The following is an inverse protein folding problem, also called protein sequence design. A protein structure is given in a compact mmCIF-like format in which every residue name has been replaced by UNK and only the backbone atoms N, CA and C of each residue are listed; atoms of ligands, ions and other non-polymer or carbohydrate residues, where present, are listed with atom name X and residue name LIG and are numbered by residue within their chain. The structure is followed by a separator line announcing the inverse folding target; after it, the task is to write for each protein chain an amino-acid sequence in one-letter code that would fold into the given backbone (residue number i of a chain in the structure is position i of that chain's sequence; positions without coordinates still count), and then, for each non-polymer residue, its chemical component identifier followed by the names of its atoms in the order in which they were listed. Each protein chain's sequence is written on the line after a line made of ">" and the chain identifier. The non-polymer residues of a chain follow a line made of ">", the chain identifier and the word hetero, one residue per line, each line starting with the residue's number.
data_IF_175494954120
#
_entry.id   IF_175494954120
#
_cell.length_a   1.000
_cell.length_b   1.000
_cell.length_c   1.000
_cell.angle_alpha   90.00
_cell.angle_beta   90.00
_cell.angle_gamma   90.00
#
_symmetry.space_group_name_H-M   'P 1'
#
loop_
_entity.id
_entity.type
_entity.pdbx_description
1 polymer ?
#
# COMPACT_ATOMS: atom_id res chain seq x y z
N UNK A 1 -19.24 -29.42 -6.01
CA UNK A 1 -19.23 -28.01 -6.09
C UNK A 1 -17.85 -27.57 -6.37
N UNK A 2 -17.26 -26.79 -7.11
CA UNK A 2 -16.09 -26.45 -7.48
C UNK A 2 -15.47 -25.30 -6.10
N UNK A 3 -14.73 -25.95 -5.65
CA UNK A 3 -14.31 -24.42 -4.46
C UNK A 3 -13.81 -24.01 -5.45
N UNK A 4 -14.49 -22.69 -5.00
CA UNK A 4 -13.56 -20.95 -5.90
C UNK A 4 -12.24 -20.99 -4.88
N UNK A 5 -11.93 -21.07 -5.77
CA UNK A 5 -10.18 -20.85 -4.97
C UNK A 5 -10.32 -18.95 -4.28
N UNK A 6 -10.20 -18.93 -3.47
CA UNK A 6 -10.28 -17.90 -2.69
C UNK A 6 -9.03 -16.75 -3.42
N UNK A 7 -9.59 -15.74 -4.44
CA UNK A 7 -8.70 -14.97 -5.19
C UNK A 7 -7.94 -14.32 -4.13
N UNK A 8 -6.29 -14.66 -4.23
CA UNK A 8 -5.17 -13.73 -3.43
C UNK A 8 -4.96 -12.79 -3.81
N UNK A 9 -5.62 -11.50 -3.55
CA UNK A 9 -5.56 -10.15 -3.69
C UNK A 9 -3.83 -9.89 -3.55
N UNK A 10 -2.86 -9.67 -4.18
CA UNK A 10 -1.49 -8.73 -3.86
C UNK A 10 -1.99 -7.32 -3.87
N UNK A 11 -1.19 -6.62 -3.37
CA UNK A 11 -1.07 -4.89 -3.12
C UNK A 11 -1.56 -4.47 -4.32
N UNK A 12 -0.42 -4.91 -5.07
CA UNK A 12 -0.86 -3.95 -6.94
C UNK A 12 -1.80 -4.37 -7.51
N UNK A 13 -2.62 -5.31 -7.29
CA UNK A 13 -3.76 -5.46 -7.85
C UNK A 13 -4.87 -4.72 -6.75
N UNK A 14 -5.03 -4.67 -5.92
CA UNK A 14 -5.63 -4.06 -4.91
C UNK A 14 -5.60 -2.40 -4.66
N UNK A 15 -4.40 -2.20 -4.90
CA UNK A 15 -3.64 -0.66 -5.45
C UNK A 15 -4.73 -0.13 -7.14
N UNK A 16 -4.33 -0.96 -7.35
CA UNK A 16 -4.94 -0.48 -9.44
C UNK A 16 -6.50 -1.16 -9.10
N UNK A 17 -7.50 -1.44 -8.77
CA UNK A 17 -8.34 -1.69 -8.52
C UNK A 17 -9.28 -0.36 -7.86
N UNK A 18 -8.24 0.14 -6.72
CA UNK A 18 -8.74 1.24 -5.63
C UNK A 18 -8.31 2.60 -6.68
N UNK A 19 -7.05 2.36 -7.74
CA UNK A 19 -6.83 3.49 -8.71
C UNK A 19 -8.15 3.74 -9.29
N UNK A 20 -8.93 2.77 -9.95
CA UNK A 20 -9.94 2.67 -11.17
C UNK A 20 -11.16 3.03 -10.30
N UNK A 21 -11.20 3.01 -9.43
CA UNK A 21 -12.42 3.30 -8.13
C UNK A 21 -12.09 5.26 -8.12
N UNK A 22 -10.86 5.74 -8.04
CA UNK A 22 -11.02 7.04 -7.92
C UNK A 22 -11.09 8.12 -9.47
N UNK A 23 -10.64 6.84 -10.29
CA UNK A 23 -11.08 7.31 -11.47
C UNK A 23 -12.28 8.09 -11.67
N UNK A 24 -12.87 6.45 -11.28
CA UNK A 24 -14.60 6.65 -11.31
C UNK A 24 -15.53 7.74 -10.97
N UNK A 25 -14.74 8.50 -9.68
CA UNK A 25 -14.93 9.38 -8.85
C UNK A 25 -14.52 10.81 -9.13
N UNK A 26 -13.95 10.94 -10.21
CA UNK A 26 -13.34 12.50 -10.94
C UNK A 26 -12.33 12.82 -10.12
N UNK A 27 -11.45 12.07 -9.52
CA UNK A 27 -10.66 12.53 -8.45
C UNK A 27 -9.51 13.31 -9.46
N UNK A 28 -8.98 14.20 -8.91
CA UNK A 28 -7.63 15.02 -9.99
C UNK A 28 -6.56 13.83 -9.77
N UNK A 29 -5.51 14.14 -10.44
CA UNK A 29 -4.45 13.34 -11.42
C UNK A 29 -3.90 13.74 -9.65
N UNK A 30 -3.18 14.74 -9.00
CA UNK A 30 -2.66 15.12 -7.84
C UNK A 30 -3.00 14.41 -6.99
N UNK A 31 -4.44 14.41 -6.84
CA UNK A 31 -4.71 13.67 -5.52
C UNK A 31 -4.80 11.90 -5.65
N UNK A 32 -4.69 11.40 -7.18
CA UNK A 32 -4.91 10.13 -7.18
C UNK A 32 -3.31 9.93 -7.59
N UNK A 33 -2.47 10.67 -7.48
CA UNK A 33 -0.78 10.16 -7.41
C UNK A 33 -0.30 10.32 -5.74
N UNK A 34 -1.37 11.06 -4.96
CA UNK A 34 -0.49 11.27 -3.98
C UNK A 34 -1.25 9.80 -3.22
N UNK A 35 -2.44 9.75 -3.42
CA UNK A 35 -2.88 7.80 -3.01
C UNK A 35 -2.43 6.87 -3.42
N UNK A 36 -1.85 6.92 -4.46
CA UNK A 36 -0.97 5.47 -5.26
C UNK A 36 0.48 5.80 -4.76
N UNK A 37 1.12 6.94 -4.58
CA UNK A 37 2.42 6.84 -3.56
C UNK A 37 2.55 6.76 -2.54
N UNK A 38 1.25 7.22 -1.66
CA UNK A 38 1.28 6.86 -0.16
C UNK A 38 0.95 5.12 -0.07
N UNK A 39 0.04 4.38 -0.91
CA UNK A 39 -0.31 2.65 -0.84
C UNK A 39 0.59 2.12 -0.67
N UNK A 40 1.65 2.73 -2.21
CA UNK A 40 3.22 1.91 -2.90
C UNK A 40 3.90 1.52 -1.66
N UNK A 41 3.89 3.42 -0.79
CA UNK A 41 4.93 3.06 0.25
C UNK A 41 4.50 2.35 1.25
N UNK A 42 3.73 2.18 2.16
CA UNK A 42 2.86 1.33 2.92
C UNK A 42 2.89 -0.10 2.22
N UNK A 43 2.84 -0.36 1.02
CA UNK A 43 3.10 -2.23 0.62
C UNK A 43 4.44 -2.31 1.14
N UNK A 44 5.77 -1.32 0.52
CA UNK A 44 6.54 -1.50 0.65
C UNK A 44 6.76 -1.83 2.11
N UNK A 45 6.85 -0.70 2.85
CA UNK A 45 6.79 -1.50 4.12
C UNK A 45 6.26 -2.51 4.94
N UNK A 46 5.09 -3.25 4.96
CA UNK A 46 4.48 -4.31 5.03
C UNK A 46 5.41 -5.21 4.32
N UNK A 47 5.66 -5.32 3.24
CA UNK A 47 6.66 -6.42 2.75
C UNK A 47 8.16 -6.35 3.07
N UNK A 48 8.91 -5.23 3.08
CA UNK A 48 10.01 -5.13 3.71
C UNK A 48 10.65 -5.21 5.55
N UNK A 49 9.61 -4.50 6.08
CA UNK A 49 9.71 -5.00 7.29
C UNK A 49 8.93 -5.66 8.28
N UNK A 50 7.69 -6.32 7.80
CA UNK A 50 6.36 -7.16 8.18
C UNK A 50 6.28 -8.40 7.52
N UNK A 51 6.56 -8.27 6.37
CA UNK A 51 6.64 -10.15 5.51
C UNK A 51 5.33 -10.00 5.13
N UNK A 52 4.40 -9.10 4.96
CA UNK A 52 3.03 -9.16 4.64
C UNK A 52 2.95 -8.68 3.07
N UNK A 53 2.38 -10.12 2.46
CA UNK A 53 2.59 -9.41 0.91
C UNK A 53 0.98 -9.26 0.23
N UNK A 54 0.28 -9.27 1.31
CA UNK A 54 -1.60 -9.18 0.80
C UNK A 54 -2.49 -8.28 1.64
N UNK A 55 -3.02 -7.43 1.44
CA UNK A 55 -3.56 -6.38 2.13
C UNK A 55 -4.64 -7.01 2.94
N UNK A 56 -5.11 -8.61 2.89
CA UNK A 56 -5.92 -9.40 3.35
C UNK A 56 -4.97 -9.88 4.91
N UNK A 57 -3.93 -10.15 4.68
CA UNK A 57 -3.25 -9.94 6.00
C UNK A 57 -2.83 -8.99 7.11
N UNK A 58 -3.42 -7.65 6.56
CA UNK A 58 -2.64 -6.47 7.24
C UNK A 58 -3.44 -6.06 8.21
N UNK A 59 -3.20 -6.49 9.82
CA UNK A 59 -3.39 -6.05 11.08
C UNK A 59 -3.21 -4.51 11.35
N UNK A 60 -4.33 -4.01 12.15
CA UNK A 60 -4.29 -3.08 12.87
C UNK A 60 -2.91 -2.71 13.53
N UNK A 61 -2.19 -3.61 14.00
CA UNK A 61 -1.15 -3.09 14.74
C UNK A 61 -0.07 -2.79 13.47
N UNK A 62 0.24 -3.41 12.44
CA UNK A 62 0.95 -3.46 11.22
C UNK A 62 0.94 -1.59 10.64
N UNK A 63 -0.39 -1.00 10.91
CA UNK A 63 -0.92 0.32 10.21
C UNK A 63 -0.21 1.39 11.70
N UNK A 64 -0.51 1.18 12.83
CA UNK A 64 0.20 1.61 14.14
C UNK A 64 1.57 1.96 13.86
N UNK A 65 2.16 0.63 13.65
CA UNK A 65 3.80 0.74 13.49
C UNK A 65 4.12 1.07 12.45
N UNK A 66 3.81 1.55 11.40
CA UNK A 66 4.07 1.92 10.16
C UNK A 66 4.22 3.90 10.38
N UNK A 67 2.67 3.54 10.80
CA UNK A 67 2.92 5.21 11.62
C UNK A 67 3.92 5.58 12.58
N UNK A 68 4.17 5.11 13.47
CA UNK A 68 5.29 5.14 14.24
C UNK A 68 6.58 5.36 13.43
N UNK A 69 6.91 4.24 12.51
CA UNK A 69 8.17 4.40 11.99
C UNK A 69 8.22 5.54 11.20
N UNK A 70 7.31 6.35 10.61
CA UNK A 70 7.27 7.20 9.46
C UNK A 70 7.77 8.49 10.31
N UNK A 71 7.44 8.41 11.43
CA UNK A 71 8.01 9.79 12.45
C UNK A 71 9.13 9.35 12.77
N UNK A 72 9.66 8.15 12.78
CA UNK A 72 11.07 8.40 13.70
C UNK A 72 11.82 8.18 12.66
N UNK A 73 11.79 7.04 11.57
CA UNK A 73 13.33 7.10 10.52
C UNK A 73 12.85 8.28 9.85
N UNK A 74 11.84 9.38 9.79
CA UNK A 74 11.69 10.88 8.97
C UNK A 74 11.20 10.11 7.40
N UNK A 75 10.12 11.04 6.83
CA UNK A 75 9.43 10.38 5.67
C UNK A 75 9.98 10.39 4.72
N UNK A 76 11.25 10.99 4.32
CA UNK A 76 12.49 10.87 3.25
C UNK A 76 13.40 10.33 3.40
N UNK A 77 14.01 9.66 4.40
CA UNK A 77 15.09 8.59 4.41
C UNK A 77 14.23 7.66 3.90
N UNK A 78 13.26 6.53 4.02
CA UNK A 78 12.92 5.89 3.60
C UNK A 78 12.51 5.66 1.87
N UNK A 79 12.29 6.80 1.27
CA UNK A 79 11.62 7.08 -0.29
C UNK A 79 13.36 7.00 -0.98
N UNK A 80 14.49 7.83 -0.20
CA UNK A 80 15.27 8.27 -1.35
C UNK A 80 16.18 6.97 -1.33
N UNK A 81 15.91 5.65 -1.45
CA UNK A 81 16.76 4.47 -1.47
C UNK A 81 16.32 3.77 -2.39
N UNK A 82 15.87 4.60 -3.60
CA UNK A 82 15.17 4.46 -4.91
C UNK A 82 16.40 4.43 -6.04
N UNK A 83 16.98 5.57 -5.19
CA UNK A 83 17.61 6.28 -6.35
C UNK A 83 19.31 6.05 -5.83
N UNK A 84 19.82 5.11 -6.30
CA UNK A 84 21.06 4.94 -6.10
C UNK A 84 21.64 3.54 -7.04
#
# INVERSE_FOLDING_TARGET
>A
MPRLKKRIYDFDESINDFMIYCTNKDLTKKTMKSYEGTLKLFAKYLADEVNVFTPLDVTTKNIKDYLEFTKTKGKYSYVADVNS
#
